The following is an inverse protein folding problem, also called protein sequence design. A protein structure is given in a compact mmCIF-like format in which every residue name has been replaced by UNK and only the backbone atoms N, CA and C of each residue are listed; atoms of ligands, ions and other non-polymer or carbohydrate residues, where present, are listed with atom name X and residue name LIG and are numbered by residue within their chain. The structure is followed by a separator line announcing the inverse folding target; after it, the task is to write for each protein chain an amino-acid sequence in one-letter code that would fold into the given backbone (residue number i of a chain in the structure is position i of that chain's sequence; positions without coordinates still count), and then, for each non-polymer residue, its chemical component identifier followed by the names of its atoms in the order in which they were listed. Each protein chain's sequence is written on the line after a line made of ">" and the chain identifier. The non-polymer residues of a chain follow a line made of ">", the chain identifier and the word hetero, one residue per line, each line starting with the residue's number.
data_IF_235936152148
#
_entry.id   IF_235936152148
#
_cell.length_a   1.000
_cell.length_b   1.000
_cell.length_c   1.000
_cell.angle_alpha   90.00
_cell.angle_beta   90.00
_cell.angle_gamma   90.00
#
_symmetry.space_group_name_H-M   'P 1'
#
loop_
_entity.id
_entity.type
_entity.pdbx_description
1 polymer ?
#
# COMPACT_ATOMS: atom_id res chain seq x y z
N UNK A 1 22.90 19.29 -34.77
CA UNK A 1 22.43 20.04 -34.30
C UNK A 1 21.74 20.87 -33.77
N UNK A 2 20.45 20.52 -34.32
CA UNK A 2 18.72 21.17 -33.72
C UNK A 2 18.43 19.75 -32.71
N UNK A 3 19.23 18.60 -32.62
CA UNK A 3 18.36 17.46 -31.61
C UNK A 3 19.76 18.10 -30.08
N UNK A 4 20.72 18.52 -30.23
CA UNK A 4 22.09 19.22 -29.39
C UNK A 4 21.56 20.42 -28.94
N UNK A 5 20.62 20.98 -29.13
CA UNK A 5 19.86 22.44 -28.71
C UNK A 5 18.89 21.98 -28.21
N UNK A 6 17.92 21.11 -28.68
CA UNK A 6 17.19 20.56 -27.61
C UNK A 6 17.21 19.73 -26.21
N UNK A 7 18.41 19.01 -26.16
CA UNK A 7 18.64 18.17 -25.25
C UNK A 7 19.40 19.38 -24.06
N UNK A 8 19.91 20.92 -24.90
CA UNK A 8 20.83 21.37 -24.13
C UNK A 8 19.64 22.18 -23.26
N UNK A 9 18.46 22.71 -23.88
CA UNK A 9 17.24 23.17 -23.46
C UNK A 9 16.59 21.95 -22.04
N UNK A 10 16.29 21.07 -23.04
CA UNK A 10 15.59 20.40 -21.72
C UNK A 10 16.80 19.91 -20.66
N UNK A 11 17.77 20.37 -20.36
CA UNK A 11 18.48 20.01 -19.53
C UNK A 11 18.64 21.17 -18.62
N UNK A 12 18.41 22.36 -19.49
CA UNK A 12 18.33 24.04 -18.03
C UNK A 12 17.44 24.21 -18.03
N UNK A 13 16.08 23.46 -18.45
CA UNK A 13 14.82 23.11 -17.52
C UNK A 13 14.88 22.44 -16.81
N UNK A 14 15.24 21.11 -16.78
CA UNK A 14 15.40 20.47 -15.56
C UNK A 14 16.27 21.13 -14.70
N UNK A 15 17.06 21.52 -15.26
CA UNK A 15 17.83 22.33 -13.73
C UNK A 15 17.11 23.58 -13.18
N UNK A 16 16.36 24.29 -14.28
CA UNK A 16 15.68 25.02 -13.32
C UNK A 16 14.63 25.08 -12.60
N UNK A 17 14.17 23.27 -12.71
CA UNK A 17 12.58 22.81 -12.45
C UNK A 17 13.52 21.97 -11.03
N UNK A 18 14.67 21.67 -11.02
CA UNK A 18 15.30 21.06 -9.87
C UNK A 18 15.76 22.45 -8.95
N UNK A 19 16.01 23.42 -9.01
CA UNK A 19 16.37 24.34 -8.32
C UNK A 19 15.40 25.82 -8.23
N UNK A 20 14.24 25.40 -8.43
CA UNK A 20 12.71 25.74 -7.94
C UNK A 20 12.65 24.63 -7.01
N UNK A 21 12.24 23.43 -6.94
CA UNK A 21 12.06 22.49 -5.53
C UNK A 21 12.96 22.91 -4.97
N UNK A 22 13.60 22.85 -5.02
CA UNK A 22 14.97 23.45 -4.00
C UNK A 22 15.26 24.14 -3.15
N UNK A 23 15.01 25.53 -4.29
CA UNK A 23 14.44 27.03 -3.18
C UNK A 23 13.28 27.25 -2.72
N UNK A 24 12.40 26.47 -3.26
CA UNK A 24 10.94 26.36 -2.50
C UNK A 24 10.77 26.12 -1.18
N UNK A 25 11.81 24.61 -0.99
CA UNK A 25 12.30 24.38 0.23
C UNK A 25 12.58 25.06 1.24
N UNK A 26 13.73 25.73 0.50
CA UNK A 26 14.63 26.53 1.29
C UNK A 26 14.26 28.09 1.71
N UNK A 27 13.25 28.58 1.06
CA UNK A 27 13.11 29.96 1.27
C UNK A 27 11.73 30.17 1.82
N UNK A 28 10.73 28.77 2.31
CA UNK A 28 9.76 28.91 2.98
C UNK A 28 9.60 28.12 4.34
N UNK A 29 10.58 27.68 4.72
CA UNK A 29 10.93 26.89 5.38
C UNK A 29 10.55 25.41 5.51
N UNK A 30 11.09 24.38 4.71
CA UNK A 30 10.75 23.17 4.40
C UNK A 30 9.00 23.03 4.42
N UNK A 31 8.27 23.99 3.86
CA UNK A 31 6.87 23.73 3.88
C UNK A 31 6.65 22.44 3.53
N UNK A 32 5.96 21.25 4.40
CA UNK A 32 5.68 19.93 4.06
C UNK A 32 4.91 19.94 2.85
N UNK A 33 4.30 18.94 2.40
CA UNK A 33 3.50 18.87 1.06
C UNK A 33 2.13 18.69 1.65
N UNK A 34 0.94 19.59 1.18
CA UNK A 34 -0.12 20.02 2.43
C UNK A 34 -1.16 18.44 2.22
N UNK A 35 -0.60 17.36 2.00
CA UNK A 35 -1.51 16.11 1.63
C UNK A 35 -0.59 15.24 2.80
N UNK A 36 0.68 15.42 3.20
CA UNK A 36 1.40 14.66 4.04
C UNK A 36 0.80 15.06 5.74
N UNK A 37 0.43 13.80 5.91
CA UNK A 37 0.05 13.73 7.22
C UNK A 37 1.67 13.28 8.28
N UNK A 38 2.44 14.32 8.73
CA UNK A 38 3.48 14.03 9.62
C UNK A 38 3.67 13.26 10.50
N UNK A 39 4.56 12.52 11.17
CA UNK A 39 4.60 11.59 12.44
C UNK A 39 5.38 13.22 13.36
N UNK A 40 5.25 12.96 14.76
CA UNK A 40 5.76 13.91 15.71
C UNK A 40 7.10 13.46 15.61
N UNK A 41 8.00 12.34 15.61
CA UNK A 41 9.27 12.35 15.63
C UNK A 41 10.15 12.48 14.90
N UNK A 42 11.34 13.06 15.26
CA UNK A 42 12.60 13.70 14.29
C UNK A 42 13.85 12.82 14.37
N UNK A 43 13.49 11.58 14.52
CA UNK A 43 14.52 10.64 14.63
C UNK A 43 14.10 9.75 12.85
N UNK A 44 14.86 10.19 12.07
CA UNK A 44 14.59 9.21 10.92
C UNK A 44 14.42 7.22 11.01
N UNK A 45 15.38 7.18 12.36
CA UNK A 45 15.31 5.81 12.30
C UNK A 45 14.08 4.88 13.09
N UNK A 46 13.49 5.98 13.39
CA UNK A 46 12.29 5.44 13.98
C UNK A 46 10.67 5.67 13.45
N UNK A 47 11.15 6.59 12.42
CA UNK A 47 10.12 7.18 11.69
C UNK A 47 9.72 6.36 10.35
N UNK A 48 8.78 6.05 10.27
CA UNK A 48 7.94 5.16 9.54
C UNK A 48 7.23 6.64 8.01
N UNK A 49 7.45 6.18 7.01
CA UNK A 49 6.39 6.58 6.13
C UNK A 49 5.30 6.35 5.11
N UNK A 50 4.25 6.06 5.05
CA UNK A 50 3.38 5.10 4.64
C UNK A 50 2.63 6.07 3.35
N UNK A 51 2.82 5.40 2.23
CA UNK A 51 2.44 5.88 0.78
C UNK A 51 1.33 4.72 0.68
N UNK A 52 -0.16 5.79 0.04
CA UNK A 52 -1.31 5.07 0.39
C UNK A 52 -1.83 5.68 -0.83
N UNK A 53 -2.64 4.46 -1.04
CA UNK A 53 -3.07 4.51 -2.45
C UNK A 53 -4.91 5.42 -2.16
N UNK A 54 -4.76 6.57 -2.85
CA UNK A 54 -6.41 7.21 -2.53
C UNK A 54 -6.30 7.83 -1.75
N UNK A 55 -7.34 9.10 -1.39
CA UNK A 55 -7.67 9.57 -0.12
C UNK A 55 -8.73 9.13 1.28
N UNK A 56 -9.27 7.97 0.30
CA UNK A 56 -9.75 7.14 1.51
C UNK A 56 -9.07 6.15 2.37
N UNK A 57 -7.89 5.48 1.71
CA UNK A 57 -7.81 4.61 2.57
C UNK A 57 -6.48 5.60 3.58
N UNK A 58 -6.14 7.01 2.30
CA UNK A 58 -4.98 7.67 3.48
C UNK A 58 -5.94 8.26 4.29
N UNK A 59 -7.01 8.48 4.58
CA UNK A 59 -7.69 8.90 5.09
C UNK A 59 -8.32 8.05 7.08
N UNK A 60 -8.19 6.92 6.30
CA UNK A 60 -8.52 5.85 7.50
C UNK A 60 -7.21 5.18 8.02
N UNK A 61 -5.57 5.26 7.29
CA UNK A 61 -4.68 4.86 7.57
C UNK A 61 -4.09 6.30 8.55
N UNK A 62 -4.58 7.55 8.29
CA UNK A 62 -4.63 8.83 8.89
C UNK A 62 -5.35 8.38 10.57
N UNK A 63 -6.46 8.02 10.99
CA UNK A 63 -7.05 7.97 11.88
C UNK A 63 -6.55 6.46 12.68
N UNK A 64 -5.68 5.72 12.18
CA UNK A 64 -5.45 4.45 12.48
C UNK A 64 -3.81 4.43 13.09
N UNK A 65 -3.19 5.37 12.76
CA UNK A 65 -1.65 5.01 12.69
C UNK A 65 -1.03 5.57 14.58
N UNK A 66 0.28 5.20 14.70
CA UNK A 66 0.78 5.71 15.57
C UNK A 66 1.28 7.11 15.19
N UNK A 67 0.74 8.24 15.42
CA UNK A 67 0.73 9.88 15.05
C UNK A 67 2.44 9.87 15.56
N UNK A 68 3.60 8.97 16.74
CA UNK A 68 4.36 9.69 17.13
C UNK A 68 5.48 9.16 16.00
N UNK A 69 5.40 8.07 15.68
CA UNK A 69 5.84 7.57 14.50
C UNK A 69 5.60 7.48 12.88
N UNK A 70 4.63 6.80 13.12
CA UNK A 70 4.43 7.03 11.68
C UNK A 70 3.95 7.90 10.80
N UNK A 71 4.08 8.97 9.17
CA UNK A 71 3.66 8.89 8.68
C UNK A 71 3.09 8.89 7.38
N UNK A 72 1.96 9.28 6.95
CA UNK A 72 1.35 8.89 6.17
C UNK A 72 1.36 9.96 4.71
N UNK A 73 1.29 9.61 3.68
CA UNK A 73 1.15 10.24 2.33
C UNK A 73 0.36 9.67 1.05
N UNK A 74 -1.05 10.35 1.08
CA UNK A 74 -1.98 9.59 -0.15
C UNK A 74 -1.39 9.89 -0.81
N UNK A 75 -1.28 9.61 -2.11
CA UNK A 75 -1.01 9.59 -3.81
C UNK A 75 -2.43 9.20 -4.80
N UNK A 76 -2.69 10.64 -5.09
CA UNK A 76 -4.20 10.66 -5.90
C UNK A 76 -3.73 9.50 -7.80
N UNK A 77 -4.25 8.98 -8.21
CA UNK A 77 -4.56 8.53 -9.68
C UNK A 77 -2.99 7.87 -9.76
N UNK A 78 -2.79 7.32 -10.93
CA UNK A 78 -1.52 7.21 -11.45
C UNK A 78 -0.45 7.81 -11.41
N UNK A 79 0.45 7.51 -10.82
CA UNK A 79 1.65 8.07 -10.83
C UNK A 79 2.34 8.21 -12.52
N UNK A 80 2.90 9.50 -12.93
CA UNK A 80 3.99 10.02 -13.88
C UNK A 80 4.59 8.45 -14.48
N UNK A 81 4.37 7.72 -15.40
CA UNK A 81 5.46 6.73 -15.77
C UNK A 81 6.77 7.66 -16.22
N UNK A 82 7.80 8.06 -15.46
CA UNK A 82 8.93 8.35 -15.54
C UNK A 82 10.15 7.34 -16.76
N UNK A 83 10.12 6.39 -17.53
CA UNK A 83 10.50 5.91 -18.03
C UNK A 83 10.26 6.16 -19.72
N UNK A 84 8.84 7.43 -19.50
CA UNK A 84 8.92 7.39 -20.93
C UNK A 84 8.63 9.12 -20.81
N UNK A 85 8.76 9.77 -19.81
CA UNK A 85 8.79 10.82 -19.33
C UNK A 85 10.42 11.83 -18.96
N UNK A 86 9.95 12.69 -19.70
CA UNK A 86 11.00 13.82 -19.75
C UNK A 86 11.61 14.07 -18.42
N UNK A 87 12.25 14.37 -17.62
CA UNK A 87 12.76 15.17 -16.40
C UNK A 87 12.31 16.28 -15.61
N UNK A 88 11.83 17.51 -17.21
CA UNK A 88 10.93 18.60 -16.78
C UNK A 88 9.83 17.84 -15.89
N UNK A 89 9.39 16.89 -16.99
CA UNK A 89 7.72 16.71 -17.03
C UNK A 89 7.66 15.75 -15.61
N UNK A 90 8.43 15.15 -15.64
CA UNK A 90 8.73 14.36 -14.10
C UNK A 90 9.18 15.32 -12.91
N UNK A 91 9.81 16.82 -13.24
CA UNK A 91 9.89 17.55 -12.00
C UNK A 91 9.11 18.65 -11.65
N UNK A 92 7.98 18.41 -12.87
CA UNK A 92 6.70 19.63 -12.95
C UNK A 92 5.28 18.41 -12.38
N UNK A 93 5.42 17.19 -11.77
CA UNK A 93 4.32 16.45 -11.29
C UNK A 93 4.41 16.69 -9.97
N UNK A 94 3.32 16.62 -9.57
CA UNK A 94 2.55 17.49 -8.16
C UNK A 94 3.38 16.18 -7.26
N UNK A 95 2.41 14.57 -7.14
CA UNK A 95 2.61 13.95 -7.12
C UNK A 95 4.41 13.08 -6.48
N UNK A 96 5.27 13.65 -7.28
CA UNK A 96 6.74 13.44 -7.05
C UNK A 96 6.99 13.90 -6.86
N UNK A 97 6.94 15.57 -6.52
CA UNK A 97 7.60 16.89 -6.11
C UNK A 97 6.98 16.64 -4.34
N UNK A 98 5.44 15.83 -4.55
CA UNK A 98 5.19 15.70 -2.35
C UNK A 98 6.16 14.63 -2.52
N UNK A 99 6.37 13.46 -3.00
CA UNK A 99 7.38 11.78 -2.91
C UNK A 99 8.92 13.01 -2.31
N UNK A 100 9.42 14.04 -3.35
CA UNK A 100 10.77 14.39 -2.86
C UNK A 100 10.61 14.99 -1.97
N UNK A 101 9.56 16.09 -1.72
CA UNK A 101 9.97 16.63 -0.38
C UNK A 101 9.44 16.26 0.94
N UNK A 102 8.40 15.00 0.75
CA UNK A 102 8.70 13.53 1.92
C UNK A 102 9.55 13.25 2.55
N UNK A 103 10.49 12.86 0.98
CA UNK A 103 11.81 12.27 1.66
C UNK A 103 12.47 13.74 2.34
N UNK A 104 12.44 14.16 1.99
CA UNK A 104 13.89 15.35 2.10
C UNK A 104 15.25 15.21 1.40
N UNK A 105 15.77 13.99 0.95
CA UNK A 105 16.99 13.40 0.14
C UNK A 105 16.95 14.37 -0.73
N UNK A 106 16.21 15.46 -1.44
CA UNK A 106 16.58 16.38 -3.00
C UNK A 106 15.94 15.30 -3.93
N UNK A 107 16.72 14.97 -5.49
CA UNK A 107 17.05 14.31 -6.17
C UNK A 107 18.08 14.49 -7.26
N UNK A 108 18.45 13.70 -7.73
CA UNK A 108 19.25 13.57 -8.86
C UNK A 108 20.80 14.57 -8.42
N UNK A 109 21.67 14.91 -8.80
CA UNK A 109 22.49 15.00 -8.54
C UNK A 109 23.04 15.71 -6.96
N UNK A 110 21.86 16.86 -6.35
CA UNK A 110 21.74 17.31 -5.14
C UNK A 110 21.14 15.91 -4.60
N UNK A 111 20.83 14.94 -4.85
CA UNK A 111 20.41 13.49 -3.83
C UNK A 111 21.42 13.84 -2.52
N UNK A 112 20.76 13.51 -1.20
CA UNK A 112 22.04 13.48 -0.28
C UNK A 112 20.95 12.64 0.57
N UNK A 113 21.27 11.14 1.17
CA UNK A 113 20.50 10.13 1.74
C UNK A 113 20.73 10.40 3.38
N UNK A 114 21.61 11.63 4.13
CA UNK A 114 21.83 12.15 5.02
C UNK A 114 20.84 12.52 5.78
N UNK A 115 19.85 13.34 4.78
CA UNK A 115 18.50 14.19 4.56
C UNK A 115 17.00 13.40 4.82
N UNK A 116 17.72 12.11 4.83
CA UNK A 116 15.77 11.24 4.42
C UNK A 116 15.26 11.46 5.54
N UNK A 117 14.43 11.71 5.86
CA UNK A 117 13.38 12.07 6.85
C UNK A 117 12.89 10.57 7.89
N UNK A 118 12.69 9.25 6.97
CA UNK A 118 12.15 8.26 6.80
C UNK A 118 13.07 7.40 6.93
N UNK A 119 13.17 6.39 7.91
CA UNK A 119 14.41 4.76 7.61
C UNK A 119 13.38 3.91 6.97
N UNK A 120 12.01 3.88 6.90
CA UNK A 120 11.01 2.80 6.43
C UNK A 120 10.28 3.70 5.73
N UNK A 121 9.71 3.48 4.85
CA UNK A 121 9.56 4.17 3.40
C UNK A 121 8.48 2.88 2.96
N UNK A 122 7.05 2.22 3.55
CA UNK A 122 6.00 1.83 2.99
C UNK A 122 5.23 1.81 1.84
N UNK A 123 5.08 1.24 0.91
CA UNK A 123 4.27 1.00 0.21
C UNK A 123 2.84 0.22 0.23
N UNK A 124 1.83 0.85 0.49
CA UNK A 124 0.95 0.16 0.85
C UNK A 124 -0.40 0.74 -0.23
N UNK A 125 -0.41 -0.19 -1.39
CA UNK A 125 -1.44 0.04 -2.30
C UNK A 125 -1.83 -1.55 -2.37
N UNK A 126 -3.47 -0.66 -2.83
CA UNK A 126 -4.59 -1.86 -2.77
C UNK A 126 -4.16 -3.02 -3.79
N UNK A 127 -4.77 -4.87 -2.84
CA UNK A 127 -4.76 -5.67 -3.56
C UNK A 127 -5.33 -6.14 -5.03
N UNK A 128 -5.13 -4.98 -5.80
CA UNK A 128 -6.15 -5.03 -7.19
C UNK A 128 -4.90 -4.95 -8.31
N UNK A 129 -5.49 -4.84 -9.27
CA UNK A 129 -5.01 -4.61 -10.43
C UNK A 129 -4.25 -2.92 -10.64
N UNK A 130 -5.00 -2.29 -9.88
CA UNK A 130 -4.44 -0.67 -10.22
C UNK A 130 -3.52 -0.44 -8.79
N UNK A 131 -3.76 -0.98 -7.88
CA UNK A 131 -2.40 -1.15 -6.88
C UNK A 131 -1.21 -1.70 -7.21
N UNK A 132 -1.52 -2.87 -7.83
CA UNK A 132 -0.16 -3.31 -8.59
C UNK A 132 0.57 -2.57 -9.50
N UNK A 133 -0.05 -1.90 -10.24
CA UNK A 133 0.58 -1.21 -11.19
C UNK A 133 0.90 0.32 -10.45
N UNK A 134 0.15 0.46 -9.64
CA UNK A 134 1.02 1.99 -8.72
C UNK A 134 2.24 2.05 -8.02
N UNK A 135 2.12 0.67 -7.92
CA UNK A 135 3.69 -0.15 -7.51
C UNK A 135 4.51 -0.66 -7.81
N UNK A 136 4.02 -0.58 -9.60
CA UNK A 136 5.07 -0.79 -10.18
C UNK A 136 6.19 0.75 -10.54
N UNK A 137 4.82 1.86 -10.65
CA UNK A 137 5.12 3.00 -11.06
C UNK A 137 6.38 3.67 -10.01
N UNK A 138 5.99 3.27 -8.81
CA UNK A 138 6.69 3.71 -7.27
C UNK A 138 7.90 2.86 -7.39
N UNK A 139 7.92 2.02 -7.72
CA UNK A 139 9.62 0.98 -7.86
C UNK A 139 10.02 1.61 -8.84
N UNK A 140 9.79 1.93 -9.70
CA UNK A 140 10.41 2.49 -11.54
C UNK A 140 10.89 3.70 -10.84
N UNK A 141 10.30 4.69 -9.87
CA UNK A 141 10.41 5.67 -9.58
C UNK A 141 11.74 5.37 -8.90
N UNK A 142 11.51 4.85 -7.71
CA UNK A 142 12.56 4.94 -6.55
C UNK A 142 13.72 3.73 -7.17
N UNK A 143 13.92 2.78 -8.35
CA UNK A 143 15.07 2.29 -9.07
C UNK A 143 15.44 3.29 -9.49
N UNK A 144 15.07 4.53 -10.35
CA UNK A 144 15.64 5.13 -11.25
C UNK A 144 16.21 6.48 -10.37
N UNK A 145 15.53 6.85 -9.53
CA UNK A 145 15.87 8.40 -9.00
C UNK A 145 16.30 8.63 -7.39
N UNK A 146 16.27 7.40 -6.73
CA UNK A 146 16.29 6.94 -5.29
C UNK A 146 16.69 5.49 -4.77
N UNK A 147 17.87 4.98 -5.94
CA UNK A 147 18.35 3.97 -6.04
C UNK A 147 19.04 3.73 -4.65
N UNK A 148 19.78 4.68 -4.17
CA UNK A 148 20.34 4.37 -2.54
C UNK A 148 19.09 3.74 -1.37
N UNK A 149 17.72 4.69 -2.06
CA UNK A 149 17.36 3.92 -0.71
C UNK A 149 16.58 2.91 -0.85
N UNK A 150 16.47 1.98 -1.72
CA UNK A 150 16.78 0.52 -1.90
C UNK A 150 17.98 -0.08 -1.32
N UNK A 151 18.86 0.33 -2.09
CA UNK A 151 19.90 -0.01 -1.63
C UNK A 151 20.02 -0.36 0.15
N UNK A 152 20.23 0.87 0.57
CA UNK A 152 19.92 1.37 2.17
C UNK A 152 19.19 0.39 2.74
N UNK A 153 18.28 -0.48 2.37
CA UNK A 153 17.50 -1.24 2.98
C UNK A 153 15.77 -0.68 3.68
N UNK A 154 15.71 0.65 2.96
CA UNK A 154 14.69 1.78 3.25
C UNK A 154 13.46 1.47 2.66
N UNK A 155 13.01 0.19 1.52
CA UNK A 155 12.00 0.64 0.71
C UNK A 155 11.68 -0.78 0.74
N UNK A 156 10.05 -0.92 1.94
CA UNK A 156 9.35 -2.38 1.86
C UNK A 156 8.02 -1.62 1.26
N UNK A 157 7.41 -3.59 1.00
CA UNK A 157 5.82 -3.03 0.53
C UNK A 157 5.22 -4.40 1.73
N UNK A 158 3.96 -3.08 2.21
CA UNK A 158 2.97 -4.04 3.13
C UNK A 158 2.31 -5.16 2.48
N UNK A 159 1.74 -5.73 3.28
CA UNK A 159 0.99 -7.48 2.72
C UNK A 159 -0.10 -7.24 3.84
N UNK A 160 -1.30 -6.17 3.27
CA UNK A 160 -2.92 -6.27 3.98
C UNK A 160 -2.86 -7.60 3.87
N UNK A 161 -4.16 -8.00 4.99
CA UNK A 161 -4.75 -9.38 4.85
C UNK A 161 -5.96 -9.54 3.18
N UNK A 162 -5.98 -10.29 3.12
CA UNK A 162 -6.81 -10.71 2.20
C UNK A 162 -8.47 -11.24 2.12
N UNK A 163 -8.28 -12.07 3.53
CA UNK A 163 -9.78 -12.05 4.31
C UNK A 163 -10.02 -12.10 5.45
N UNK A 164 -10.99 -11.44 6.16
CA UNK A 164 -11.59 -11.45 7.52
C UNK A 164 -12.49 -12.42 7.78
N UNK A 165 -12.38 -13.43 8.79
CA UNK A 165 -13.41 -14.59 9.12
C UNK A 165 -13.82 -14.08 10.59
N UNK A 166 -14.99 -14.20 10.66
CA UNK A 166 -16.06 -13.58 11.84
C UNK A 166 -16.56 -15.08 12.08
N UNK A 167 -16.60 -15.70 13.22
CA UNK A 167 -17.17 -16.60 13.82
C UNK A 167 -17.85 -16.37 15.05
N UNK A 168 -18.97 -15.96 15.00
CA UNK A 168 -19.89 -15.83 16.03
C UNK A 168 -19.03 -14.55 16.70
N UNK A 169 -18.40 -14.28 17.68
CA UNK A 169 -17.77 -13.10 17.91
C UNK A 169 -16.22 -12.92 17.82
N UNK A 170 -16.35 -13.83 17.59
CA UNK A 170 -14.29 -14.13 17.19
C UNK A 170 -14.18 -13.21 15.89
N UNK A 171 -13.35 -12.77 15.49
CA UNK A 171 -12.41 -12.26 14.55
C UNK A 171 -10.83 -12.70 13.96
N UNK A 172 -10.83 -13.05 12.90
CA UNK A 172 -9.51 -13.02 12.52
C UNK A 172 -9.37 -13.23 10.45
N UNK A 173 -7.95 -12.89 10.65
CA UNK A 173 -7.47 -12.36 9.30
C UNK A 173 -6.80 -13.36 8.93
N UNK A 174 -6.88 -13.70 7.15
CA UNK A 174 -6.00 -14.05 6.47
C UNK A 174 -5.34 -13.20 5.73
N UNK A 175 -3.96 -13.64 5.29
CA UNK A 175 -3.52 -13.58 3.81
C UNK A 175 -2.95 -14.05 2.88
N UNK A 176 -2.95 -15.22 3.11
CA UNK A 176 -3.36 -16.05 1.67
C UNK A 176 -4.61 -16.99 1.84
N UNK A 177 -5.04 -17.85 0.92
CA UNK A 177 -5.77 -19.00 0.83
C UNK A 177 -5.75 -19.97 1.48
N UNK A 178 -4.48 -20.50 1.82
CA UNK A 178 -3.88 -21.29 2.78
C UNK A 178 -4.02 -21.44 4.42
N UNK A 179 -4.27 -19.44 4.47
CA UNK A 179 -4.34 -19.43 5.97
C UNK A 179 -5.93 -19.58 6.32
N UNK A 180 -6.85 -18.76 5.18
CA UNK A 180 -8.08 -18.64 5.62
C UNK A 180 -8.51 -20.51 5.46
N UNK A 181 -7.97 -21.14 4.74
CA UNK A 181 -8.52 -22.83 4.76
C UNK A 181 -8.24 -23.43 6.01
N UNK A 182 -7.05 -22.92 6.27
CA UNK A 182 -6.71 -23.75 7.76
C UNK A 182 -7.60 -22.72 8.94
N UNK A 183 -7.81 -22.05 8.98
CA UNK A 183 -8.39 -21.19 9.92
C UNK A 183 -10.33 -21.67 9.59
N UNK A 184 -10.75 -21.66 8.44
CA UNK A 184 -11.74 -22.68 8.76
C UNK A 184 -11.80 -24.08 9.61
N UNK A 185 -10.82 -24.67 8.95
CA UNK A 185 -10.55 -26.06 9.28
C UNK A 185 -11.41 -27.11 8.77
N UNK A 186 -10.78 -28.16 8.21
CA UNK A 186 -11.25 -29.05 7.17
C UNK A 186 -12.43 -29.83 7.53
N UNK A 187 -13.62 -29.45 8.42
CA UNK A 187 -14.86 -29.70 9.21
C UNK A 187 -15.68 -29.06 8.40
N UNK A 188 -15.58 -27.62 7.84
CA UNK A 188 -16.72 -27.12 6.84
C UNK A 188 -16.87 -26.89 5.74
N UNK A 189 -18.14 -27.52 5.46
CA UNK A 189 -18.62 -27.97 4.17
C UNK A 189 -18.47 -26.34 3.10
N UNK A 190 -17.95 -26.01 2.33
CA UNK A 190 -17.37 -24.87 1.61
C UNK A 190 -19.09 -24.38 1.10
N UNK A 191 -20.18 -25.26 1.57
CA UNK A 191 -21.58 -24.93 0.59
C UNK A 191 -22.73 -24.45 1.88
N UNK A 192 -21.86 -24.61 3.30
CA UNK A 192 -22.03 -23.63 4.38
C UNK A 192 -21.55 -22.29 4.73
N UNK A 193 -20.52 -21.81 3.97
CA UNK A 193 -19.87 -20.56 4.06
C UNK A 193 -20.89 -19.45 3.59
N UNK A 194 -21.34 -18.32 4.05
CA UNK A 194 -22.06 -17.21 3.92
C UNK A 194 -20.63 -16.44 3.10
N UNK A 195 -20.80 -15.92 2.09
CA UNK A 195 -19.60 -15.02 1.88
C UNK A 195 -20.68 -13.61 1.11
N UNK A 196 -19.94 -12.33 2.29
CA UNK A 196 -20.28 -11.41 1.88
C UNK A 196 -19.63 -10.82 1.18
N UNK A 197 -20.18 -10.12 -0.17
CA UNK A 197 -19.25 -9.05 -0.83
C UNK A 197 -19.38 -7.85 -0.36
N UNK A 198 -18.16 -7.33 0.08
CA UNK A 198 -18.29 -6.24 0.70
C UNK A 198 -18.52 -5.23 0.23
N UNK A 199 -19.83 -5.03 0.67
CA UNK A 199 -20.82 -3.65 1.12
C UNK A 199 -21.24 -3.57 2.86
N UNK A 200 -20.77 -3.65 3.46
CA UNK A 200 -21.64 -3.27 4.98
C UNK A 200 -21.72 -1.98 5.10
N UNK A 201 -22.94 -1.44 4.67
CA UNK A 201 -22.71 0.35 5.25
C UNK A 201 -23.31 -0.26 6.67
N UNK A 202 -22.78 0.82 7.47
CA UNK A 202 -22.98 0.74 9.06
C UNK A 202 -24.96 1.63 9.66
N UNK A 203 -25.26 0.43 9.77
CA UNK A 203 -26.31 0.39 9.86
C UNK A 203 -26.78 -0.62 11.70
N UNK A 204 -26.87 0.58 12.55
CA UNK A 204 -26.74 0.22 14.46
C UNK A 204 -27.58 -1.05 14.19
N UNK A 205 -27.16 -1.25 15.41
CA UNK A 205 -27.56 -2.48 16.67
C UNK A 205 -29.19 -1.94 16.42
N UNK A 206 -30.11 -3.24 15.89
CA UNK A 206 -31.42 -3.25 16.52
C UNK A 206 -31.85 -4.89 16.36
N UNK A 207 -31.79 -5.89 16.94
CA UNK A 207 -33.40 -6.63 17.28
C UNK A 207 -33.05 -7.23 18.54
N UNK A 208 -33.12 -7.07 19.75
CA UNK A 208 -33.51 -7.45 20.72
C UNK A 208 -34.55 -8.55 20.40
N UNK A 209 -34.56 -10.16 20.22
CA UNK A 209 -35.44 -10.79 20.36
C UNK A 209 -35.65 -10.88 22.03
N UNK A 210 -37.11 -10.04 21.79
CA UNK A 210 -38.34 -10.57 23.04
C UNK A 210 -38.51 -11.72 22.34
N UNK A 211 -38.08 -13.05 23.50
CA UNK A 211 -39.32 -14.33 23.37
C UNK A 211 -39.61 -14.30 24.44
N UNK A 212 -40.94 -14.12 24.68
CA UNK A 212 -41.84 -14.35 25.80
C UNK A 212 -41.79 -15.85 26.48
N UNK A 213 -42.22 -15.53 28.32
CA UNK A 213 -41.90 -16.18 28.76
C UNK A 213 -43.00 -17.08 29.40
N UNK A 214 -43.54 -18.09 28.65
CA UNK A 214 -44.97 -19.31 29.05
C UNK A 214 -43.95 -20.81 29.34
N UNK A 215 -44.90 -20.78 30.50
CA UNK A 215 -44.38 -21.80 31.50
C UNK A 215 -44.33 -23.48 31.32
N UNK A 216 -42.65 -24.33 31.91
CA UNK A 216 -42.80 -25.65 32.53
C UNK A 216 -43.82 -26.49 32.18
N UNK A 217 -43.47 -27.88 31.57
CA UNK A 217 -42.96 -28.27 33.48
C UNK A 217 -41.68 -29.59 33.25
N UNK A 218 -41.48 -29.59 34.37
CA UNK A 218 -39.91 -30.12 34.87
C UNK A 218 -39.34 -31.73 34.50
N UNK A 219 -38.50 -32.08 33.66
CA UNK A 219 -38.37 -33.84 33.87
C UNK A 219 -37.17 -33.72 33.06
N UNK A 220 -36.01 -34.72 33.66
CA UNK A 220 -34.63 -35.32 33.04
C UNK A 220 -33.83 -34.73 32.66
N UNK A 221 -32.90 -35.02 33.73
CA UNK A 221 -31.28 -34.77 33.08
C UNK A 221 -30.56 -35.16 31.55
N UNK A 222 -30.08 -34.35 30.97
CA UNK A 222 -29.34 -35.23 30.00
C UNK A 222 -28.21 -33.73 29.61
N UNK A 223 -26.87 -33.42 30.19
CA UNK A 223 -26.21 -32.33 29.45
C UNK A 223 -25.73 -32.57 28.41
N UNK A 224 -26.36 -31.93 27.26
CA UNK A 224 -25.68 -31.93 25.92
C UNK A 224 -25.42 -30.64 25.99
N UNK A 225 -24.58 -30.05 26.08
CA UNK A 225 -24.20 -28.36 25.70
C UNK A 225 -24.19 -28.55 24.15
N UNK A 226 -25.24 -27.62 24.00
CA UNK A 226 -25.63 -27.28 22.63
C UNK A 226 -24.24 -26.19 21.76
N UNK A 227 -23.60 -26.70 21.34
CA UNK A 227 -22.61 -26.17 20.22
C UNK A 227 -23.22 -25.00 19.77
N UNK A 228 -23.09 -23.59 19.49
CA UNK A 228 -23.98 -23.08 18.71
C UNK A 228 -23.01 -22.72 17.18
N UNK A 229 -23.29 -23.64 16.81
CA UNK A 229 -22.75 -23.91 15.68
C UNK A 229 -23.09 -22.30 14.19
N UNK A 230 -22.31 -21.71 14.88
CA UNK A 230 -22.61 -20.07 13.93
C UNK A 230 -21.37 -20.29 13.12
N UNK A 231 -22.56 -20.32 11.36
CA UNK A 231 -21.47 -20.72 10.69
C UNK A 231 -20.64 -18.98 10.21
N UNK A 232 -19.29 -19.34 9.67
CA UNK A 232 -18.40 -18.31 9.77
C UNK A 232 -19.01 -17.70 8.26
N UNK A 233 -18.97 -15.95 8.66
CA UNK A 233 -19.22 -15.53 7.92
C UNK A 233 -17.46 -14.88 7.04
N UNK A 234 -17.09 -15.27 5.55
CA UNK A 234 -16.18 -14.15 5.21
C UNK A 234 -15.96 -13.47 4.56
N UNK A 235 -15.70 -12.39 4.56
CA UNK A 235 -15.57 -10.97 3.68
C UNK A 235 -13.93 -11.50 2.92
N UNK A 236 -14.10 -10.81 1.66
CA UNK A 236 -12.56 -10.71 0.93
C UNK A 236 -12.27 -8.82 0.69
N UNK A 237 -11.37 -8.53 1.62
CA UNK A 237 -10.65 -7.51 0.76
C UNK A 237 -10.40 -7.00 -0.56
N UNK A 238 -10.58 -5.79 -0.91
CA UNK A 238 -10.17 -6.05 -2.40
C UNK A 238 -9.37 -4.58 -2.36
N UNK A 239 -9.73 -3.44 -1.72
CA UNK A 239 -8.86 -2.63 -1.15
C UNK A 239 -8.53 -2.17 0.40
N UNK A 240 -7.72 -1.08 0.74
CA UNK A 240 -7.36 -0.60 2.00
C UNK A 240 -8.40 0.21 2.51
N UNK A 241 -8.77 0.81 1.57
CA UNK A 241 -10.17 1.37 1.77
C UNK A 241 -11.32 0.89 2.33
N UNK A 242 -11.47 -0.26 2.66
CA UNK A 242 -12.43 -1.29 2.96
C UNK A 242 -12.36 -1.49 4.31
N UNK A 243 -11.20 -1.73 4.87
CA UNK A 243 -10.77 -1.89 6.03
C UNK A 243 -11.50 -0.52 7.34
N UNK A 244 -11.65 -0.82 8.20
CA UNK A 244 -11.45 0.31 9.42
C UNK A 244 -10.45 0.75 9.85
N UNK A 245 -10.29 1.83 10.63
CA UNK A 245 -8.77 2.45 11.03
C UNK A 245 -8.20 1.32 12.01
N UNK A 246 -9.15 0.34 13.08
CA UNK A 246 -9.09 -0.39 14.05
C UNK A 246 -8.09 -1.95 13.27
N UNK A 247 -8.55 -2.01 12.22
CA UNK A 247 -8.33 -3.46 10.99
C UNK A 247 -7.42 -2.71 10.56
N UNK A 248 -7.03 -2.05 10.04
CA UNK A 248 -5.76 -1.38 9.30
C UNK A 248 -4.77 -1.21 9.98
N UNK A 249 -4.96 -1.05 11.88
CA UNK A 249 -3.79 -0.54 12.65
C UNK A 249 -2.87 -2.24 12.78
N UNK A 250 -4.37 -2.90 12.97
CA UNK A 250 -4.14 -4.44 13.68
C UNK A 250 -3.75 -5.44 12.86
N UNK A 251 -3.84 -5.24 11.10
CA UNK A 251 -3.03 -6.28 10.53
C UNK A 251 -1.89 -5.74 9.74
N UNK A 252 -1.97 -4.27 9.28
CA UNK A 252 -1.21 -4.02 8.22
C UNK A 252 -0.15 -2.84 8.56
N UNK A 253 -0.71 -2.03 9.88
CA UNK A 253 0.10 -0.73 10.77
C UNK A 253 1.07 -1.08 11.98
N UNK A 254 0.58 -2.02 12.54
CA UNK A 254 1.03 -2.44 14.16
C UNK A 254 1.88 -3.11 13.50
N UNK A 255 3.95 -2.41 14.17
CA UNK A 255 4.91 -3.03 13.94
C UNK A 255 5.19 -4.18 14.71
N UNK A 256 4.09 -4.71 15.45
CA UNK A 256 4.44 -6.34 16.41
C UNK A 256 4.05 -7.17 15.53
N UNK A 257 2.47 -7.28 14.67
CA UNK A 257 1.91 -8.11 14.17
C UNK A 257 2.04 -7.85 12.06
N UNK A 258 2.30 -6.66 12.03
CA UNK A 258 2.03 -6.45 10.10
C UNK A 258 3.59 -7.62 9.80
N UNK A 259 2.91 -7.48 8.19
CA UNK A 259 4.01 -7.92 7.73
C UNK A 259 4.58 -7.12 6.30
N UNK A 260 5.66 -6.90 6.50
CA UNK A 260 6.51 -6.06 5.50
C UNK A 260 7.64 -6.82 4.35
N UNK A 261 7.15 -6.57 3.21
CA UNK A 261 8.50 -7.13 2.34
C UNK A 261 9.60 -6.13 1.99
N UNK A 262 10.73 -6.30 2.60
CA UNK A 262 11.64 -5.78 2.26
C UNK A 262 11.92 -5.67 0.29
N UNK A 263 12.43 -4.55 -0.20
CA UNK A 263 12.69 -4.48 -1.45
C UNK A 263 14.28 -4.27 -1.42
N UNK A 264 14.70 -5.34 -2.50
CA UNK A 264 15.91 -5.13 -2.69
C UNK A 264 16.40 -5.21 -4.32
N UNK A 265 17.63 -5.54 -4.36
CA UNK A 265 18.14 -5.28 -5.94
C UNK A 265 18.84 -6.63 -5.69
N UNK A 266 18.66 -7.68 -6.26
CA UNK A 266 20.02 -8.62 -6.84
C UNK A 266 20.79 -8.99 -7.52
N UNK A 267 19.93 -8.41 -9.11
CA UNK A 267 21.05 -8.03 -10.27
C UNK A 267 20.44 -6.89 -10.94
N UNK A 268 21.69 -5.58 -10.94
CA UNK A 268 21.12 -4.51 -11.47
C UNK A 268 20.95 -4.36 -12.62
N UNK A 269 21.65 -5.35 -13.51
CA UNK A 269 21.23 -5.36 -14.91
C UNK A 269 20.07 -5.95 -15.91
N UNK A 270 19.87 -7.20 -14.70
CA UNK A 270 18.33 -7.76 -15.26
C UNK A 270 17.24 -6.67 -14.24
N UNK A 271 17.49 -6.03 -13.70
CA UNK A 271 16.32 -5.14 -13.17
C UNK A 271 16.29 -3.94 -14.09
N UNK A 272 17.78 -3.23 -14.49
CA UNK A 272 17.33 -2.29 -15.74
C UNK A 272 16.49 -2.82 -16.76
N UNK A 273 17.11 -4.11 -17.28
CA UNK A 273 16.04 -4.78 -18.82
C UNK A 273 14.93 -4.66 -18.35
N UNK A 274 14.70 -5.28 -17.03
CA UNK A 274 12.86 -5.64 -16.92
C UNK A 274 12.32 -4.19 -16.83
N UNK A 275 12.36 -2.95 -16.10
CA UNK A 275 12.16 -1.90 -16.60
C UNK A 275 11.78 -1.25 -17.60
N UNK A 276 13.41 -1.41 -18.55
CA UNK A 276 13.15 -0.99 -20.17
C UNK A 276 12.22 -1.55 -20.57
N UNK A 277 11.84 -2.70 -20.42
CA UNK A 277 10.78 -3.77 -20.88
C UNK A 277 9.46 -3.40 -21.29
N UNK A 278 9.36 -3.24 -19.55
CA UNK A 278 7.79 -2.61 -19.07
C UNK A 278 7.66 -2.03 -18.59
N UNK A 279 8.39 -0.67 -18.98
CA UNK A 279 8.25 0.45 -18.11
C UNK A 279 8.66 1.51 -19.87
N UNK A 280 9.81 1.36 -20.69
CA UNK A 280 10.07 1.80 -21.22
C UNK A 280 9.36 2.08 -22.67
N UNK A 281 9.72 2.54 -23.88
CA UNK A 281 8.74 3.56 -24.95
C UNK A 281 8.34 2.04 -26.15
N UNK A 282 9.49 0.86 -26.16
CA UNK A 282 9.32 -0.72 -26.78
C UNK A 282 7.64 -1.11 -26.78
N UNK A 283 6.47 -0.95 -27.45
CA UNK A 283 5.55 -1.54 -27.62
C UNK A 283 5.87 -3.24 -27.81
N UNK A 284 6.57 -3.69 -28.93
CA UNK A 284 6.74 -4.85 -29.31
C UNK A 284 7.16 -5.77 -28.39
N UNK A 285 8.29 -5.17 -27.70
CA UNK A 285 9.22 -5.75 -26.81
C UNK A 285 8.36 -6.32 -25.31
N UNK A 286 7.55 -5.40 -24.69
CA UNK A 286 6.65 -5.41 -23.58
C UNK A 286 5.72 -6.36 -24.03
N UNK A 287 4.96 -6.14 -25.13
CA UNK A 287 3.79 -7.15 -26.10
C UNK A 287 4.65 -8.62 -25.93
N UNK A 288 5.28 -9.14 -26.53
CA UNK A 288 6.23 -10.53 -26.37
C UNK A 288 6.22 -10.76 -24.76
N UNK A 289 6.98 -9.86 -24.31
CA UNK A 289 6.92 -10.01 -22.42
C UNK A 289 5.94 -10.78 -22.08
N UNK A 290 4.78 -10.01 -21.72
CA UNK A 290 3.27 -10.07 -21.70
C UNK A 290 2.55 -11.52 -22.15
N UNK A 291 3.20 -12.02 -23.38
CA UNK A 291 2.72 -13.03 -23.95
C UNK A 291 3.06 -13.97 -23.66
N UNK A 292 4.56 -14.10 -23.53
CA UNK A 292 5.60 -15.35 -22.70
C UNK A 292 5.02 -15.54 -21.32
N UNK A 293 5.05 -14.52 -20.76
CA UNK A 293 5.01 -14.88 -19.13
C UNK A 293 3.58 -14.87 -18.40
N UNK A 294 2.04 -14.01 -18.97
CA UNK A 294 1.20 -13.89 -18.42
C UNK A 294 0.61 -15.26 -17.76
N UNK A 295 0.49 -16.48 -18.28
CA UNK A 295 0.55 -17.59 -18.04
C UNK A 295 0.94 -18.17 -16.34
N UNK A 296 2.16 -17.54 -16.51
CA UNK A 296 3.38 -18.00 -15.52
C UNK A 296 2.58 -16.87 -14.54
N UNK A 297 1.92 -16.29 -13.96
CA UNK A 297 2.01 -15.16 -13.51
C UNK A 297 0.92 -15.71 -12.45
N UNK A 298 1.63 -15.66 -10.81
CA UNK A 298 0.94 -15.65 -10.41
C UNK A 298 0.08 -14.49 -9.05
N UNK A 299 -0.89 -13.89 -9.71
CA UNK A 299 -1.75 -12.74 -9.42
C UNK A 299 -1.97 -12.69 -7.75
N UNK A 300 -1.64 -12.17 -6.90
CA UNK A 300 -2.23 -11.60 -5.76
C UNK A 300 -3.64 -10.94 -5.65
N UNK A 301 -4.72 -12.04 -6.19
CA UNK A 301 -6.11 -11.52 -6.28
C UNK A 301 -6.50 -12.58 -5.32
#
# INVERSE_FOLDING_TARGET
>A
IQKVVLALKARKAAKAAKDSVLRKGALEGMTLPGKLADCQSRSAEESELFIVEGDSAGGTAKMGRDRRTQAILPLRGKILNIERARLDRMLASEQIKNLVVAFGTAIGDTFDIEKLRYHKIIIATDADVDGAHIRTLLLTLLYRFFRPLIDSGYVYIAQPPLYKIKQGKEISFAYTDAEKNKILGTDVNLEDLMEVDGEENNEEESSVDELEAESLPAGKQGSKLKARNSKPSIQRYKGLGEMNAEELWETTMDPKVRVLKQVNVADARDADRIFDILMGTDVPSRKSFIQSNAKSATLDI
#
